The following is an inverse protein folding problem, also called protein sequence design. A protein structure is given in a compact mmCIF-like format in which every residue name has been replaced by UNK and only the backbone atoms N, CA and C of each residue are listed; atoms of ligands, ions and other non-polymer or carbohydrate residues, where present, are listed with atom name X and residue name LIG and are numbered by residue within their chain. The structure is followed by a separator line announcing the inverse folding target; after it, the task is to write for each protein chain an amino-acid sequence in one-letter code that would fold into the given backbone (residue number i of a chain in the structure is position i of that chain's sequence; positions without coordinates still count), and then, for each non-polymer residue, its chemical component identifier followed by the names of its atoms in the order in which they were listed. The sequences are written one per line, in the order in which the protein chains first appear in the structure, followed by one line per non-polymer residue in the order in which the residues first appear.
data_IF_937385195016
#
_entry.id   IF_937385195016
#
_cell.length_a   1.000
_cell.length_b   1.000
_cell.length_c   1.000
_cell.angle_alpha   90.00
_cell.angle_beta   90.00
_cell.angle_gamma   90.00
#
_symmetry.space_group_name_H-M   'P 1'
#
loop_
_entity.id
_entity.type
_entity.pdbx_description
1 polymer ?
#
# COMPACT_ATOMS: atom_id res chain seq x y z
N UNK A 1 35.84 -42.99 42.74
CA UNK A 1 35.80 -43.26 40.98
C UNK A 1 34.16 -43.06 40.97
N UNK A 2 33.54 -42.08 39.88
CA UNK A 2 32.32 -41.66 39.19
C UNK A 2 31.49 -40.76 40.00
N UNK A 3 32.59 -39.54 39.18
CA UNK A 3 31.32 -38.08 39.21
C UNK A 3 30.75 -38.85 38.05
N UNK A 4 28.96 -38.35 37.90
CA UNK A 4 28.13 -38.39 37.43
C UNK A 4 27.89 -36.89 36.95
N UNK A 5 28.16 -36.95 35.57
CA UNK A 5 28.04 -35.98 34.90
C UNK A 5 26.42 -36.05 34.39
N UNK A 6 25.00 -35.13 34.93
CA UNK A 6 24.01 -35.08 34.37
C UNK A 6 23.55 -33.92 33.33
N UNK A 7 24.24 -33.82 32.19
CA UNK A 7 24.36 -32.87 31.51
C UNK A 7 22.43 -32.31 30.94
N UNK A 8 22.01 -31.31 31.86
CA UNK A 8 20.34 -31.32 31.66
C UNK A 8 20.48 -30.29 30.51
N UNK A 9 19.90 -30.57 29.26
CA UNK A 9 19.72 -29.94 28.32
C UNK A 9 18.37 -29.65 28.40
N UNK A 10 18.18 -27.92 28.74
CA UNK A 10 16.71 -27.87 28.59
C UNK A 10 16.32 -26.82 27.34
N UNK A 11 15.26 -27.60 26.65
CA UNK A 11 14.98 -27.08 25.60
C UNK A 11 14.45 -25.92 25.83
N UNK A 12 14.77 -24.72 25.75
CA UNK A 12 13.68 -23.62 25.74
C UNK A 12 13.20 -23.16 24.42
N UNK A 13 12.30 -24.21 23.79
CA UNK A 13 11.44 -23.69 22.79
C UNK A 13 10.65 -22.27 22.94
N UNK A 14 10.84 -21.11 22.35
CA UNK A 14 10.42 -20.19 22.18
C UNK A 14 8.84 -20.12 21.82
N UNK A 15 8.02 -19.91 22.48
CA UNK A 15 6.54 -20.08 21.96
C UNK A 15 6.57 -18.50 20.80
N UNK A 16 6.46 -19.26 19.90
CA UNK A 16 6.44 -18.42 18.89
C UNK A 16 4.67 -18.13 19.09
N UNK A 17 4.47 -17.28 19.79
CA UNK A 17 3.16 -16.30 19.69
C UNK A 17 2.81 -15.62 18.90
N UNK A 18 1.99 -15.95 17.73
CA UNK A 18 1.27 -15.67 16.78
C UNK A 18 -0.15 -14.71 17.15
N UNK A 19 0.58 -13.05 17.81
CA UNK A 19 -0.62 -12.33 18.48
C UNK A 19 -1.78 -12.32 17.23
N UNK A 20 -2.74 -12.12 18.35
CA UNK A 20 -4.55 -12.37 17.74
C UNK A 20 -3.99 -11.76 16.05
N UNK A 21 -3.89 -12.28 15.08
CA UNK A 21 -3.62 -12.70 13.90
C UNK A 21 -5.18 -12.46 13.14
N UNK A 22 -6.07 -11.27 13.20
CA UNK A 22 -7.15 -10.82 12.97
C UNK A 22 -7.17 -9.84 11.84
N UNK A 23 -7.98 -10.15 10.60
CA UNK A 23 -7.94 -9.33 9.62
C UNK A 23 -7.10 -9.29 8.42
N UNK A 24 -7.36 -10.06 7.73
CA UNK A 24 -7.32 -9.33 5.97
C UNK A 24 -8.33 -8.40 6.03
N UNK A 25 -7.76 -6.95 6.38
CA UNK A 25 -8.16 -5.96 6.27
C UNK A 25 -8.28 -5.65 4.94
N UNK A 26 -9.58 -5.79 4.20
CA UNK A 26 -10.13 -5.14 3.47
C UNK A 26 -10.64 -3.67 3.17
N UNK A 27 -10.18 -2.82 3.99
CA UNK A 27 -10.86 -1.69 4.40
C UNK A 27 -10.63 -1.08 2.51
N UNK A 28 -12.75 -0.71 2.27
CA UNK A 28 -13.52 -0.55 1.45
C UNK A 28 -12.54 0.13 0.43
N UNK A 29 -11.98 -1.04 -0.84
CA UNK A 29 -11.10 -0.45 -1.61
C UNK A 29 -12.55 0.14 -2.67
N UNK A 30 -13.90 0.09 -2.41
CA UNK A 30 -14.69 0.53 -3.49
C UNK A 30 -15.07 1.83 -2.89
N UNK A 31 -14.97 2.42 -1.98
CA UNK A 31 -15.25 3.61 -1.47
C UNK A 31 -14.89 4.63 -2.20
N UNK A 32 -13.68 4.92 -2.73
CA UNK A 32 -13.02 5.75 -3.46
C UNK A 32 -13.26 5.64 -4.62
N UNK A 33 -13.62 4.74 -5.21
CA UNK A 33 -14.59 4.44 -6.50
C UNK A 33 -15.68 5.66 -6.88
N UNK A 34 -16.07 5.85 -5.72
CA UNK A 34 -17.51 6.57 -5.66
C UNK A 34 -17.48 7.97 -6.10
N UNK A 35 -15.99 8.63 -6.29
CA UNK A 35 -15.44 9.66 -6.61
C UNK A 35 -15.13 9.71 -8.14
N UNK A 36 -15.89 8.61 -8.90
CA UNK A 36 -15.67 8.80 -10.27
C UNK A 36 -16.61 9.46 -11.32
N UNK A 37 -16.16 10.63 -12.12
CA UNK A 37 -17.12 12.10 -12.50
C UNK A 37 -16.87 11.10 -14.69
N UNK A 38 -18.19 11.98 -15.01
CA UNK A 38 -17.58 11.87 -16.64
C UNK A 38 -16.31 12.10 -17.52
N UNK A 39 -15.53 13.17 -16.34
CA UNK A 39 -14.12 12.95 -16.87
C UNK A 39 -13.52 12.20 -16.30
N UNK A 40 -12.79 11.12 -16.85
CA UNK A 40 -12.11 10.03 -16.30
C UNK A 40 -10.46 10.50 -16.19
N UNK A 41 -9.82 11.71 -16.43
CA UNK A 41 -8.56 11.94 -15.97
C UNK A 41 -8.87 12.54 -14.45
N UNK A 42 -9.92 13.77 -14.20
CA UNK A 42 -10.33 13.94 -13.03
C UNK A 42 -11.04 13.01 -11.85
N UNK A 43 -11.30 11.85 -12.58
CA UNK A 43 -12.12 10.73 -11.95
C UNK A 43 -10.21 9.95 -10.88
N UNK A 44 -9.92 9.79 -12.00
CA UNK A 44 -8.16 8.95 -12.14
C UNK A 44 -7.19 9.41 -10.76
N UNK A 45 -7.20 11.19 -10.30
CA UNK A 45 -6.97 12.08 -9.59
C UNK A 45 -7.36 11.83 -8.39
N UNK A 46 -9.19 11.99 -8.34
CA UNK A 46 -9.70 12.42 -7.12
C UNK A 46 -9.56 10.65 -5.97
N UNK A 47 -9.79 9.79 -7.30
CA UNK A 47 -9.66 8.21 -6.54
C UNK A 47 -8.24 8.18 -6.00
N UNK A 48 -7.32 8.48 -6.86
CA UNK A 48 -5.73 7.99 -6.78
C UNK A 48 -5.69 8.55 -5.22
N UNK A 49 -6.01 9.81 -4.96
CA UNK A 49 -5.71 10.51 -3.90
C UNK A 49 -6.45 9.98 -2.46
N UNK A 50 -7.65 9.51 -2.32
CA UNK A 50 -8.37 8.40 -1.86
C UNK A 50 -8.00 7.30 -1.50
N UNK A 51 -7.24 6.92 -2.20
CA UNK A 51 -6.22 5.60 -2.11
C UNK A 51 -5.04 5.98 -1.49
N UNK A 52 -4.65 7.40 -1.31
CA UNK A 52 -3.32 7.87 -0.83
C UNK A 52 -3.70 7.85 0.99
N UNK A 53 -4.53 8.43 0.92
CA UNK A 53 -5.25 8.54 2.56
C UNK A 53 -5.58 7.07 2.45
N UNK A 54 -6.24 6.19 2.66
CA UNK A 54 -6.52 4.89 3.03
C UNK A 54 -5.34 4.03 3.24
N UNK A 55 -4.23 4.56 1.88
CA UNK A 55 -3.32 3.75 2.60
C UNK A 55 -2.42 4.30 3.75
N UNK A 56 -2.49 5.75 4.37
CA UNK A 56 -2.10 6.18 5.44
C UNK A 56 -2.44 5.50 6.44
N UNK A 57 -3.99 5.79 6.92
CA UNK A 57 -4.97 5.28 7.79
C UNK A 57 -4.79 3.92 8.26
N UNK A 58 -4.19 3.08 6.77
CA UNK A 58 -3.89 1.67 6.98
C UNK A 58 -2.43 1.50 7.56
N UNK A 59 -1.62 2.47 7.77
CA UNK A 59 -0.28 2.13 8.14
C UNK A 59 0.64 1.80 7.20
N UNK A 60 0.53 1.61 5.99
CA UNK A 60 0.84 1.22 4.61
C UNK A 60 1.89 2.01 4.15
N UNK A 61 1.43 3.63 3.93
CA UNK A 61 2.74 4.13 3.96
C UNK A 61 2.85 5.51 4.78
N UNK A 62 3.66 6.35 4.99
CA UNK A 62 4.01 7.24 6.21
C UNK A 62 2.42 8.25 6.13
N UNK A 63 2.31 8.46 7.21
CA UNK A 63 1.72 10.20 7.42
C UNK A 63 2.14 11.82 6.55
N UNK A 64 3.16 11.77 6.19
CA UNK A 64 4.31 12.58 5.30
C UNK A 64 3.56 12.96 4.01
N UNK A 65 2.79 11.65 3.64
CA UNK A 65 2.00 11.77 2.54
C UNK A 65 0.86 12.39 2.23
N UNK A 66 -0.12 12.39 3.17
CA UNK A 66 -1.09 13.80 3.49
C UNK A 66 -0.96 14.84 2.39
N UNK A 67 0.53 15.46 2.32
CA UNK A 67 0.26 17.00 1.75
C UNK A 67 1.10 16.59 0.72
N UNK A 68 1.20 15.17 -0.24
CA UNK A 68 1.18 15.20 -1.39
C UNK A 68 0.48 15.53 -2.71
N UNK A 69 0.85 16.22 -3.66
CA UNK A 69 0.29 17.11 -4.86
C UNK A 69 0.31 15.94 -5.70
N UNK A 70 -0.69 16.24 -6.67
CA UNK A 70 -0.87 15.61 -7.77
C UNK A 70 -0.05 16.27 -8.93
N UNK A 71 0.66 14.98 -9.79
CA UNK A 71 1.52 15.58 -10.71
C UNK A 71 0.97 15.19 -12.23
N UNK A 72 0.61 14.09 -12.48
CA UNK A 72 0.05 13.16 -13.51
C UNK A 72 -1.37 12.33 -13.55
N UNK A 73 -1.73 11.92 -14.47
CA UNK A 73 -2.64 10.83 -14.75
C UNK A 73 -2.37 10.38 -15.84
N UNK A 74 -2.12 9.22 -16.25
CA UNK A 74 -1.75 8.51 -17.91
C UNK A 74 -2.67 7.33 -17.90
N UNK A 75 -2.44 6.75 -18.74
CA UNK A 75 -2.78 5.56 -19.18
C UNK A 75 -1.69 4.61 -19.67
N UNK A 76 -1.50 3.82 -19.14
CA UNK A 76 -0.39 3.22 -19.72
C UNK A 76 -0.51 1.36 -19.40
N UNK A 77 -0.28 0.59 -20.34
CA UNK A 77 -0.32 -0.32 -20.71
C UNK A 77 0.73 -1.65 -19.89
N UNK A 78 0.19 -2.37 -19.49
CA UNK A 78 0.87 -3.66 -18.61
C UNK A 78 0.61 -4.60 -18.78
N UNK A 79 1.58 -5.54 -19.49
CA UNK A 79 1.00 -7.60 -19.55
C UNK A 79 -0.24 -7.10 -20.48
N UNK A 80 -0.71 -6.14 -21.58
CA UNK A 80 -1.88 -6.15 -22.11
C UNK A 80 -2.94 -5.68 -21.56
N UNK A 81 -2.60 -4.87 -20.77
CA UNK A 81 -3.97 -4.48 -19.61
C UNK A 81 -3.71 -2.98 -19.34
N UNK A 82 -4.48 -2.13 -19.98
CA UNK A 82 -4.50 -0.59 -19.99
C UNK A 82 -4.94 -0.05 -18.45
N UNK A 83 -4.05 0.27 -17.66
CA UNK A 83 -4.33 0.54 -16.20
C UNK A 83 -3.79 2.29 -16.47
N UNK A 84 -4.79 3.26 -15.31
CA UNK A 84 -4.15 4.53 -15.30
C UNK A 84 -2.97 4.56 -14.29
N UNK A 85 -1.77 5.23 -14.13
CA UNK A 85 -0.85 5.54 -13.36
C UNK A 85 -1.13 6.90 -13.02
N UNK A 86 -1.50 7.33 -11.84
CA UNK A 86 -1.30 8.26 -11.12
C UNK A 86 -0.01 8.68 -10.38
N UNK A 87 0.29 10.02 -10.43
CA UNK A 87 1.50 9.98 -10.20
C UNK A 87 1.26 11.00 -8.75
N UNK A 88 2.04 11.05 -7.61
CA UNK A 88 1.50 12.13 -6.50
C UNK A 88 3.23 12.52 -5.94
N UNK A 89 3.54 13.81 -5.98
CA UNK A 89 4.71 14.20 -5.12
C UNK A 89 4.64 14.75 -3.82
N UNK A 90 5.80 14.49 -2.75
CA UNK A 90 6.13 15.02 -1.69
C UNK A 90 7.33 14.99 -1.50
N UNK A 91 7.87 16.11 -1.39
CA UNK A 91 9.41 17.02 -1.43
C UNK A 91 9.95 16.03 -0.11
N UNK A 92 8.65 15.97 0.98
CA UNK A 92 9.40 15.62 1.89
C UNK A 92 8.82 13.93 2.25
N UNK A 93 8.65 13.54 1.30
CA UNK A 93 7.96 11.74 1.02
C UNK A 93 8.92 10.97 2.03
N UNK A 94 8.60 10.11 2.66
CA UNK A 94 9.86 8.88 3.50
C UNK A 94 9.59 7.65 2.76
N UNK A 95 10.78 7.09 1.97
CA UNK A 95 10.83 6.21 0.78
C UNK A 95 10.80 6.75 -0.34
N UNK A 96 10.86 7.72 -0.80
CA UNK A 96 10.89 8.32 -2.64
C UNK A 96 10.02 9.72 -2.21
N UNK A 97 10.24 10.71 -3.56
CA UNK A 97 9.09 11.87 -3.51
C UNK A 97 8.14 11.78 -4.78
N UNK A 98 8.03 10.48 -5.34
CA UNK A 98 6.84 10.11 -6.13
C UNK A 98 6.45 8.72 -5.39
N UNK A 99 5.17 9.18 -5.18
CA UNK A 99 3.98 7.82 -5.60
C UNK A 99 2.98 7.29 -6.15
N UNK A 100 3.40 5.98 -7.06
CA UNK A 100 2.47 5.99 -8.18
C UNK A 100 1.20 5.31 -7.59
N UNK A 101 -0.03 5.66 -8.15
CA UNK A 101 -0.98 4.48 -7.60
C UNK A 101 -1.77 4.35 -8.87
N UNK A 102 -1.93 2.91 -8.86
CA UNK A 102 -2.32 2.09 -10.46
C UNK A 102 -3.99 1.40 -10.24
N UNK A 103 -4.91 2.19 -10.94
CA UNK A 103 -5.98 2.09 -11.35
C UNK A 103 -6.51 1.35 -12.78
N UNK A 104 -7.25 0.44 -12.28
CA UNK A 104 -7.83 -0.25 -13.48
C UNK A 104 -8.61 1.29 -14.34
N UNK A 105 -8.44 1.06 -15.73
CA UNK A 105 -9.99 1.88 -16.47
C UNK A 105 -10.91 2.43 -15.81
N UNK A 106 -11.67 1.71 -15.08
CA UNK A 106 -13.23 1.72 -14.24
C UNK A 106 -12.69 2.23 -12.58
N UNK A 107 -11.89 3.27 -12.51
CA UNK A 107 -11.37 3.71 -11.28
C UNK A 107 -11.12 2.51 -10.06
N UNK A 108 -11.03 1.00 -10.28
CA UNK A 108 -10.15 -0.03 -9.40
C UNK A 108 -9.05 -0.02 -8.33
N UNK A 109 -8.46 0.31 -7.49
CA UNK A 109 -7.49 0.18 -7.11
C UNK A 109 -6.45 -1.20 -7.71
N UNK A 110 -5.53 -0.82 -7.98
CA UNK A 110 -4.43 -2.60 -8.21
C UNK A 110 -3.24 -2.26 -7.56
N UNK A 111 -2.43 -0.97 -7.37
CA UNK A 111 -1.31 -1.10 -6.56
C UNK A 111 -0.78 0.73 -6.30
N UNK A 112 -0.20 0.29 -5.34
CA UNK A 112 0.63 1.64 -5.20
C UNK A 112 1.90 1.56 -4.77
N UNK A 113 2.73 2.28 -5.38
CA UNK A 113 4.57 2.04 -5.13
C UNK A 113 5.76 3.14 -5.25
N UNK A 114 6.52 3.17 -5.09
CA UNK A 114 7.41 4.68 -4.93
C UNK A 114 8.20 4.48 -6.36
N UNK A 115 8.12 3.25 -7.10
CA UNK A 115 9.29 3.30 -8.15
C UNK A 115 8.69 3.07 -9.60
N UNK A 116 6.90 2.98 -9.57
CA UNK A 116 6.50 3.64 -10.88
C UNK A 116 6.68 2.39 -11.43
N UNK A 117 7.04 0.72 -11.00
CA UNK A 117 7.68 -0.34 -12.03
C UNK A 117 6.94 -1.43 -11.28
#
# INVERSE_FOLDING_TARGET
MKTLFLITSLLFASACFAGPGHGHSHGPVDTCKKLATNDLKTSSKNIGMCHVSRLIKAGKIDPSWSGASHVSSETKTFKGNKEWVVTFNNEKGVKGKNLYVFLKLNGGFVAANFTGK
#
